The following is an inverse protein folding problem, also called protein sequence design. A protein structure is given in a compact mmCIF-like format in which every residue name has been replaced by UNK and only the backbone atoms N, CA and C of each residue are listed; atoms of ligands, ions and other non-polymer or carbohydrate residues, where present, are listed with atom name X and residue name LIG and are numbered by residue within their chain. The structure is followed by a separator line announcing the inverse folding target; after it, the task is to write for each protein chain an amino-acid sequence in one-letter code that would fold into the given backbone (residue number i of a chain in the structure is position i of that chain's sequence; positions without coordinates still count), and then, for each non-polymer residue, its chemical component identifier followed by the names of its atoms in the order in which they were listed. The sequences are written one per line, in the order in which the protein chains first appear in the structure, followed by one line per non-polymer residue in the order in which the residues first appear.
data_IF_961538756407
#
_entry.id   IF_961538756407
#
_cell.length_a   1.000
_cell.length_b   1.000
_cell.length_c   1.000
_cell.angle_alpha   90.00
_cell.angle_beta   90.00
_cell.angle_gamma   90.00
#
_symmetry.space_group_name_H-M   'P 1'
#
loop_
_entity.id
_entity.type
_entity.pdbx_description
1 polymer ?
#
# COMPACT_ATOMS: atom_id res chain seq x y z
N UNK A 1 6.62 1.43 17.92
CA UNK A 1 5.23 1.61 18.76
C UNK A 1 4.46 2.38 17.18
N UNK A 2 3.65 1.88 16.19
CA UNK A 2 2.92 2.67 15.62
C UNK A 2 2.66 3.86 15.91
N UNK A 3 2.88 5.11 15.27
CA UNK A 3 1.99 6.26 15.59
C UNK A 3 1.05 6.62 14.96
N UNK A 4 0.90 6.22 13.47
CA UNK A 4 -0.34 6.56 12.55
C UNK A 4 0.50 5.59 11.34
N UNK A 5 -1.05 5.80 10.86
CA UNK A 5 -1.44 5.02 9.07
C UNK A 5 -1.00 6.16 8.04
N UNK A 6 -0.35 6.01 6.90
CA UNK A 6 -0.86 7.18 5.91
C UNK A 6 -1.14 6.25 5.02
N UNK A 7 -2.67 5.98 4.11
CA UNK A 7 -3.57 5.37 2.84
C UNK A 7 -3.09 5.95 1.90
N UNK A 8 -3.48 5.51 0.85
CA UNK A 8 -3.12 5.80 -0.76
C UNK A 8 -4.25 5.52 -1.50
N UNK A 9 -4.98 5.65 -2.52
CA UNK A 9 -5.96 5.26 -3.09
C UNK A 9 -5.13 4.24 -4.62
N UNK A 10 -6.01 3.28 -5.20
CA UNK A 10 -6.17 2.85 -6.18
C UNK A 10 -6.05 4.00 -7.86
N UNK A 11 -5.28 3.50 -8.98
CA UNK A 11 -6.04 4.61 -9.63
C UNK A 11 -6.94 5.28 -10.27
N UNK A 12 -8.10 4.21 -10.47
CA UNK A 12 -9.79 5.20 -10.69
C UNK A 12 -9.99 5.02 -9.37
N UNK A 13 -9.68 5.63 -7.95
CA UNK A 13 -10.17 5.79 -6.73
C UNK A 13 -9.82 7.15 -6.18
N UNK A 14 -10.31 7.48 -5.09
CA UNK A 14 -9.61 8.47 -4.51
C UNK A 14 -9.64 7.96 -2.85
N UNK A 15 -9.20 8.73 -2.22
CA UNK A 15 -8.90 8.70 -0.41
C UNK A 15 -10.54 7.92 0.07
N UNK A 16 -11.69 8.25 -0.42
CA UNK A 16 -12.89 8.52 0.21
C UNK A 16 -13.39 6.56 -0.32
N UNK A 17 -12.36 5.68 -0.65
CA UNK A 17 -12.71 4.62 -1.06
C UNK A 17 -13.20 3.80 0.15
N UNK A 18 -13.80 2.35 -0.09
CA UNK A 18 -14.48 2.10 1.06
C UNK A 18 -14.00 1.60 2.06
N UNK A 19 -12.76 0.44 2.06
CA UNK A 19 -11.74 0.17 2.07
C UNK A 19 -11.03 1.08 3.05
N UNK A 20 -10.35 1.93 2.72
CA UNK A 20 -9.90 3.47 3.42
C UNK A 20 -10.04 3.86 4.18
N UNK A 21 -11.57 4.10 3.94
CA UNK A 21 -12.52 4.44 5.12
C UNK A 21 -13.01 3.28 6.35
N UNK A 22 -12.95 1.89 6.07
CA UNK A 22 -13.44 1.00 6.94
C UNK A 22 -11.88 0.73 7.92
N UNK A 23 -10.84 0.43 7.00
CA UNK A 23 -9.49 0.88 7.90
C UNK A 23 -9.58 1.85 8.74
N UNK A 24 -9.49 3.30 8.31
CA UNK A 24 -9.59 4.49 9.16
C UNK A 24 -10.37 4.09 10.79
N UNK A 25 -11.74 3.52 10.50
CA UNK A 25 -12.39 3.43 11.41
C UNK A 25 -12.38 2.28 12.43
N UNK A 26 -11.47 1.13 11.39
CA UNK A 26 -11.41 -0.44 12.44
C UNK A 26 -9.76 0.51 13.40
N UNK A 27 -9.18 0.85 12.90
CA UNK A 27 -7.85 1.95 13.75
C UNK A 27 -8.01 3.05 14.72
N UNK A 28 -9.27 3.81 14.68
CA UNK A 28 -9.59 4.37 15.98
C UNK A 28 -9.19 4.17 17.13
N UNK A 29 -8.33 4.37 17.97
CA UNK A 29 -8.45 6.15 17.87
C UNK A 29 -7.30 6.70 17.55
N UNK A 30 -6.16 5.53 16.77
CA UNK A 30 -5.09 5.95 15.85
C UNK A 30 -4.90 6.68 14.67
N UNK A 31 -4.21 7.34 14.78
CA UNK A 31 -4.59 8.66 13.65
C UNK A 31 -4.11 7.78 12.18
N UNK A 32 -5.16 8.07 11.54
CA UNK A 32 -5.21 7.69 10.03
C UNK A 32 -5.35 9.06 8.80
N UNK A 33 -4.61 8.70 8.11
CA UNK A 33 -4.45 10.28 6.98
C UNK A 33 -4.29 9.24 5.29
N UNK A 34 -5.89 9.75 5.37
CA UNK A 34 -6.36 9.22 3.90
C UNK A 34 -5.84 10.78 2.44
N UNK A 35 -5.03 9.87 1.90
CA UNK A 35 -4.60 11.20 0.94
C UNK A 35 -4.88 11.10 -0.37
N UNK A 36 -5.39 11.98 -1.38
CA UNK A 36 -5.56 11.80 -2.86
C UNK A 36 -4.19 12.39 -3.56
N UNK A 37 -4.08 11.52 -4.40
CA UNK A 37 -2.92 11.71 -5.05
C UNK A 37 -2.80 13.01 -6.07
N UNK A 38 -1.42 14.04 -6.46
CA UNK A 38 -2.25 15.38 -7.17
C UNK A 38 -2.71 15.42 -8.68
N UNK A 39 -3.02 13.86 -9.43
CA UNK A 39 -4.28 14.27 -10.68
C UNK A 39 -5.50 14.14 -10.08
N UNK A 40 -5.51 13.57 -8.97
CA UNK A 40 -6.97 13.36 -8.48
C UNK A 40 -7.62 14.82 -7.90
N UNK A 41 -6.70 15.55 -6.69
CA UNK A 41 -6.87 16.55 -6.57
C UNK A 41 -6.81 17.95 -7.58
N UNK A 42 -6.20 17.23 -9.02
CA UNK A 42 -6.89 18.31 -10.19
C UNK A 42 -7.87 18.05 -10.98
N UNK A 43 -8.85 17.26 -10.49
CA UNK A 43 -9.74 16.47 -11.34
C UNK A 43 -9.47 15.72 -12.73
N UNK A 44 -8.07 15.24 -12.28
CA UNK A 44 -7.63 14.16 -14.01
C UNK A 44 -7.99 12.88 -13.46
N UNK A 45 -8.66 12.22 -14.84
CA UNK A 45 -9.01 11.01 -14.65
C UNK A 45 -7.57 10.03 -14.78
N UNK A 46 -6.30 10.41 -15.14
CA UNK A 46 -5.48 9.32 -15.52
C UNK A 46 -4.26 9.81 -14.07
N UNK A 47 -3.51 8.56 -13.85
CA UNK A 47 -2.66 8.72 -13.42
C UNK A 47 -1.65 9.93 -13.86
N UNK A 48 -0.84 10.46 -12.80
CA UNK A 48 0.77 10.94 -13.60
C UNK A 48 1.61 9.85 -13.11
N UNK A 49 2.88 10.20 -13.99
CA UNK A 49 3.70 9.15 -13.67
C UNK A 49 4.26 8.55 -12.57
N UNK A 50 4.71 7.64 -12.31
CA UNK A 50 5.37 6.72 -10.88
C UNK A 50 6.57 8.00 -10.05
N UNK A 51 7.18 8.44 -10.82
CA UNK A 51 8.09 9.70 -10.06
C UNK A 51 6.98 10.31 -9.51
N UNK A 52 6.47 10.90 -9.79
CA UNK A 52 5.33 12.07 -9.41
C UNK A 52 4.61 11.56 -7.72
N UNK A 53 3.85 10.85 -8.24
CA UNK A 53 3.20 9.73 -7.26
C UNK A 53 4.23 9.04 -5.98
N UNK A 54 5.47 9.01 -6.58
CA UNK A 54 6.25 8.33 -5.39
C UNK A 54 7.02 9.51 -4.26
N UNK A 55 6.82 10.69 -5.24
CA UNK A 55 7.69 11.74 -4.25
C UNK A 55 6.22 12.49 -3.22
N UNK A 56 4.83 12.69 -4.11
CA UNK A 56 3.64 12.72 -3.17
C UNK A 56 3.41 12.28 -2.11
N UNK A 57 3.88 10.02 -2.53
CA UNK A 57 4.10 9.42 -0.95
C UNK A 57 4.82 10.11 -0.08
N UNK A 58 6.02 10.59 -0.24
CA UNK A 58 7.09 11.14 0.52
C UNK A 58 6.94 12.39 1.13
N UNK A 59 6.82 13.02 0.81
CA UNK A 59 6.14 14.56 1.13
C UNK A 59 5.03 14.50 2.02
N UNK A 60 3.70 13.96 1.81
CA UNK A 60 2.16 13.40 2.83
C UNK A 60 2.79 13.10 4.02
N UNK A 61 3.72 11.81 3.97
CA UNK A 61 4.15 11.16 4.81
C UNK A 61 4.97 11.62 5.74
N UNK A 62 6.08 12.83 5.16
CA UNK A 62 6.56 13.61 6.18
C UNK A 62 6.04 14.61 6.74
N UNK A 63 5.30 15.35 6.16
CA UNK A 63 4.31 16.49 6.19
C UNK A 63 2.71 15.71 7.89
N UNK A 64 2.46 14.34 6.90
CA UNK A 64 1.95 13.92 8.42
C UNK A 64 2.65 13.67 10.14
N UNK A 65 3.86 13.15 9.66
CA UNK A 65 4.88 12.76 11.01
C UNK A 65 4.89 14.39 11.53
N UNK A 66 5.13 15.22 11.01
CA UNK A 66 5.51 16.55 11.48
C UNK A 66 4.51 16.97 12.54
N UNK A 67 2.91 16.75 11.76
CA UNK A 67 1.59 17.47 11.90
C UNK A 67 1.32 16.24 13.30
N UNK A 68 1.41 15.25 13.51
CA UNK A 68 1.42 14.54 15.11
C UNK A 68 2.66 14.03 15.83
N UNK A 69 3.63 14.87 15.05
CA UNK A 69 4.92 14.62 16.45
C UNK A 69 5.46 13.74 16.53
N UNK A 70 5.81 13.06 15.68
CA UNK A 70 6.58 11.98 15.16
C UNK A 70 7.59 11.57 14.31
N UNK A 71 8.66 10.33 14.47
CA UNK A 71 9.16 9.93 13.48
C UNK A 71 8.36 9.45 12.45
N UNK A 72 9.12 9.38 10.79
CA UNK A 72 8.25 8.67 9.80
C UNK A 72 8.61 7.21 10.06
N UNK A 73 9.72 6.55 10.89
CA UNK A 73 9.53 5.61 11.41
C UNK A 73 8.55 4.77 12.34
N UNK A 74 7.69 5.91 12.68
CA UNK A 74 6.57 5.51 13.80
C UNK A 74 5.79 5.22 13.02
N UNK A 75 5.49 5.58 11.66
CA UNK A 75 4.44 5.44 10.55
C UNK A 75 4.20 4.61 10.07
N UNK A 76 3.37 3.39 9.59
CA UNK A 76 2.86 2.69 8.71
C UNK A 76 2.49 3.18 7.43
N UNK A 77 2.59 2.72 5.80
CA UNK A 77 2.48 3.50 5.02
C UNK A 77 1.40 2.35 4.24
N UNK A 78 0.78 3.01 3.08
CA UNK A 78 0.20 1.42 2.64
C UNK A 78 -0.64 2.24 1.59
N UNK A 79 -1.72 1.50 0.93
CA UNK A 79 -2.92 1.72 0.13
C UNK A 79 -3.38 0.29 -1.23
N UNK A 80 -4.37 0.94 -1.76
CA UNK A 80 -4.86 -0.02 -2.75
C UNK A 80 -4.50 0.42 -4.05
N UNK A 81 -3.72 -1.30 -4.68
CA UNK A 81 -3.28 -0.91 -5.81
C UNK A 81 -2.27 -0.61 -6.09
N UNK A 82 -2.57 1.09 -7.08
CA UNK A 82 -0.97 1.74 -7.49
C UNK A 82 -0.88 2.35 -5.77
N UNK A 83 -1.38 2.78 -4.94
CA UNK A 83 -1.54 3.46 -4.03
C UNK A 83 -0.69 2.49 -3.05
N UNK A 84 -0.64 1.50 -2.93
CA UNK A 84 0.20 0.45 -1.98
C UNK A 84 1.50 0.30 -2.63
N UNK A 85 1.63 0.20 -4.93
CA UNK A 85 2.67 -0.29 -5.00
C UNK A 85 3.61 1.46 -4.75
N UNK A 86 2.68 2.34 -4.96
CA UNK A 86 3.80 3.95 -4.81
C UNK A 86 4.51 3.80 -3.22
N UNK A 87 3.99 3.41 -2.18
CA UNK A 87 4.78 3.30 -1.35
C UNK A 87 5.88 2.13 -0.92
N UNK A 88 5.58 0.86 -1.86
CA UNK A 88 6.43 -0.01 -1.56
C UNK A 88 7.55 0.80 -2.60
N UNK A 89 7.49 1.54 -3.57
CA UNK A 89 8.61 1.87 -4.35
C UNK A 89 9.19 3.40 -3.46
N UNK A 90 8.21 4.44 -2.61
CA UNK A 90 8.72 4.93 -2.36
C UNK A 90 10.05 4.56 -1.03
N UNK A 91 9.37 3.54 -0.70
CA UNK A 91 10.64 3.04 0.79
C UNK A 91 11.38 2.11 0.46
N UNK A 92 11.63 2.03 -1.01
CA UNK A 92 12.84 1.15 -1.60
C UNK A 92 13.42 2.02 -3.20
N UNK A 93 13.51 3.24 -2.91
CA UNK A 93 13.90 4.24 -3.15
C UNK A 93 15.45 4.47 -2.94
N UNK A 94 16.35 4.44 -4.19
CA UNK A 94 17.70 4.12 -4.31
C UNK A 94 18.53 5.28 -3.58
N UNK A 95 17.97 6.65 -4.08
CA UNK A 95 18.19 7.90 -3.76
C UNK A 95 17.76 8.59 -2.18
N UNK A 96 16.60 8.37 -2.00
CA UNK A 96 16.00 8.72 -0.98
C UNK A 96 14.85 8.04 -0.29
N UNK A 97 14.80 6.86 -0.08
CA UNK A 97 14.81 5.78 0.54
C UNK A 97 13.90 6.40 1.54
N UNK A 98 11.88 6.45 1.67
CA UNK A 98 11.47 6.35 2.90
C UNK A 98 11.26 5.51 4.03
N UNK A 99 12.18 5.67 4.80
CA UNK A 99 12.12 4.91 6.32
C UNK A 99 10.92 5.28 6.69
N UNK A 100 10.48 4.11 7.26
CA UNK A 100 8.61 3.71 8.04
C UNK A 100 9.00 2.68 8.79
N UNK A 101 7.82 2.30 9.71
CA UNK A 101 7.76 0.76 10.65
C UNK A 101 7.12 -0.38 9.85
N UNK A 102 6.29 0.11 8.56
CA UNK A 102 6.35 -1.02 7.74
C UNK A 102 5.31 -0.30 6.47
N UNK A 103 4.76 -1.17 5.18
CA UNK A 103 4.41 -0.84 4.24
C UNK A 103 3.11 -1.99 4.15
N UNK A 104 2.00 -1.48 4.07
CA UNK A 104 0.77 -2.34 3.45
C UNK A 104 0.36 -2.07 2.04
N UNK A 105 -0.12 -3.59 1.21
CA UNK A 105 -0.07 -3.17 0.17
C UNK A 105 -1.65 -4.17 0.06
N UNK A 106 -3.17 -3.31 -0.26
CA UNK A 106 -4.36 -4.06 -0.51
C UNK A 106 -4.29 -4.56 -2.15
N UNK A 107 -4.48 -5.60 -3.08
CA UNK A 107 -4.41 -5.90 -4.13
C UNK A 107 -3.46 -4.69 -4.81
N UNK A 108 -2.04 -5.76 -4.62
CA UNK A 108 -0.94 -5.44 -5.42
C UNK A 108 -0.77 -5.81 -6.69
N UNK A 109 -0.47 -5.33 -7.39
CA UNK A 109 -0.50 -4.59 -9.01
C UNK A 109 0.33 -5.37 -10.06
N UNK A 110 0.38 -7.18 -9.66
CA UNK A 110 2.13 -7.57 -10.17
C UNK A 110 2.01 -6.86 -11.63
N UNK A 111 1.19 -7.09 -12.11
CA UNK A 111 1.52 -7.30 -13.61
C UNK A 111 0.32 -6.53 -14.20
N UNK A 112 0.01 -5.96 -15.20
CA UNK A 112 -1.40 -5.34 -15.99
C UNK A 112 -1.84 -6.51 -16.63
N UNK A 113 -3.46 -6.27 -16.32
CA UNK A 113 -4.05 -8.06 -16.54
C UNK A 113 -4.03 -8.53 -18.22
N UNK A 114 -4.07 -9.58 -18.16
CA UNK A 114 -3.70 -10.31 -19.68
C UNK A 114 -2.45 -10.09 -19.76
N UNK A 115 -1.44 -9.52 -18.76
CA UNK A 115 0.73 -9.08 -19.47
C UNK A 115 1.07 -9.77 -18.31
N UNK A 116 1.37 -11.23 -18.13
CA UNK A 116 1.94 -11.21 -16.88
C UNK A 116 3.52 -11.23 -17.23
N UNK A 117 4.06 -11.16 -18.30
CA UNK A 117 5.43 -10.96 -18.60
C UNK A 117 6.00 -9.52 -18.15
N UNK A 118 4.90 -8.42 -18.19
CA UNK A 118 5.36 -7.19 -17.86
C UNK A 118 4.80 -7.09 -15.96
N UNK A 119 6.25 -7.84 -15.04
CA UNK A 119 5.95 -7.66 -13.94
C UNK A 119 6.91 -6.50 -13.25
N UNK A 120 6.07 -5.77 -12.17
CA UNK A 120 6.32 -4.81 -11.10
C UNK A 120 7.28 -4.80 -9.79
N UNK A 121 8.30 -5.88 -10.31
CA UNK A 121 8.98 -6.26 -9.17
C UNK A 121 10.63 -5.50 -9.30
N UNK A 122 10.97 -4.89 -9.85
CA UNK A 122 12.13 -4.28 -9.69
C UNK A 122 12.48 -3.31 -8.77
N UNK A 123 11.76 -2.63 -7.72
CA UNK A 123 11.96 -2.44 -6.18
C UNK A 123 12.02 -3.12 -5.16
N UNK A 124 11.03 -4.18 -5.19
CA UNK A 124 11.33 -5.45 -4.21
C UNK A 124 12.29 -6.19 -3.84
N UNK A 125 13.49 -6.01 -4.44
CA UNK A 125 15.02 -6.52 -3.98
C UNK A 125 15.37 -5.53 -2.69
N UNK A 126 14.88 -4.50 -2.43
CA UNK A 126 15.40 -3.21 -1.79
C UNK A 126 14.43 -2.89 -0.71
N UNK A 127 13.07 -3.31 -0.57
CA UNK A 127 12.23 -3.20 0.12
C UNK A 127 12.35 -3.90 1.53
N UNK A 128 13.00 -3.31 2.57
CA UNK A 128 13.59 -4.09 3.40
C UNK A 128 12.90 -3.59 4.73
N UNK A 129 12.10 -2.94 5.04
CA UNK A 129 11.12 -2.71 5.49
C UNK A 129 10.12 -4.14 5.89
N UNK A 130 9.42 -3.88 6.87
CA UNK A 130 8.01 -5.29 7.45
C UNK A 130 6.78 -4.64 6.14
N UNK A 131 6.68 -5.48 5.79
CA UNK A 131 5.54 -5.64 4.71
C UNK A 131 4.28 -6.38 5.01
N UNK A 132 3.13 -5.83 5.20
CA UNK A 132 1.47 -7.30 4.94
C UNK A 132 1.21 -6.28 2.97
N UNK A 133 1.03 -7.84 2.67
CA UNK A 133 0.28 -7.85 1.23
C UNK A 133 -0.96 -8.63 1.76
N UNK A 134 -2.31 -8.17 1.24
CA UNK A 134 -3.35 -9.04 1.27
C UNK A 134 -4.21 -8.52 0.04
N UNK A 135 -4.23 -10.44 -1.07
CA UNK A 135 -4.76 -10.20 -2.02
C UNK A 135 -5.88 -11.19 -2.10
N UNK A 136 -6.68 -10.68 -3.16
CA UNK A 136 -7.82 -11.88 -3.38
C UNK A 136 -6.96 -12.94 -4.51
N UNK A 137 -7.86 -14.52 -4.17
CA UNK A 137 -7.28 -15.68 -4.76
C UNK A 137 -7.86 -15.74 -6.07
N UNK A 138 -8.58 -15.27 -7.00
CA UNK A 138 -8.86 -14.51 -8.30
C UNK A 138 -8.36 -13.04 -8.77
N UNK A 139 -6.95 -12.35 -7.78
CA UNK A 139 -7.23 -11.46 -8.53
C UNK A 139 -6.54 -11.29 -9.88
N UNK A 140 -6.85 -10.62 -10.64
CA UNK A 140 -6.41 -11.18 -11.94
C UNK A 140 -5.07 -9.83 -12.46
N UNK A 141 -4.36 -9.55 -11.56
CA UNK A 141 -3.19 -8.44 -11.82
C UNK A 141 -2.26 -9.60 -11.01
N UNK A 142 -2.58 -10.39 -10.42
CA UNK A 142 -1.33 -11.70 -9.77
C UNK A 142 -2.42 -12.35 -9.35
N UNK A 143 -2.12 -14.08 -9.32
CA UNK A 143 -2.28 -14.66 -8.90
C UNK A 143 -1.90 -14.85 -7.79
N UNK A 144 -2.16 -16.05 -6.35
CA UNK A 144 -1.33 -16.42 -5.23
C UNK A 144 0.25 -16.70 -5.51
N UNK A 145 0.28 -17.75 -6.41
CA UNK A 145 1.41 -18.33 -6.81
C UNK A 145 2.77 -17.15 -7.29
N UNK A 146 2.02 -16.68 -8.61
CA UNK A 146 2.92 -15.17 -9.33
C UNK A 146 3.44 -14.52 -7.90
N UNK A 147 2.29 -13.84 -7.07
CA UNK A 147 2.53 -13.31 -5.93
C UNK A 147 3.32 -13.59 -4.77
N UNK A 148 3.67 -14.69 -4.33
CA UNK A 148 3.91 -15.59 -3.70
C UNK A 148 5.72 -15.69 -4.03
N UNK A 149 6.09 -15.49 -6.03
CA UNK A 149 7.25 -15.92 -6.31
C UNK A 149 7.78 -14.46 -6.23
N UNK A 150 7.06 -13.59 -6.58
CA UNK A 150 7.14 -12.59 -6.60
C UNK A 150 7.82 -11.82 -5.19
N UNK A 151 7.29 -11.94 -4.46
CA UNK A 151 7.36 -11.50 -2.79
C UNK A 151 8.66 -12.69 -2.00
N UNK A 152 8.98 -13.52 -2.59
CA UNK A 152 10.32 -14.01 -2.35
C UNK A 152 11.48 -13.17 -2.82
N UNK A 153 11.40 -12.61 -3.49
CA UNK A 153 12.14 -11.43 -3.90
C UNK A 153 13.11 -10.26 -3.11
N UNK A 154 11.94 -10.01 -1.92
CA UNK A 154 11.95 -9.24 -0.38
C UNK A 154 13.49 -9.59 0.29
N UNK A 155 13.82 -9.31 0.77
CA UNK A 155 14.94 -9.29 1.51
C UNK A 155 14.79 -10.00 3.08
N UNK A 156 13.35 -9.84 3.27
CA UNK A 156 12.55 -10.64 4.39
C UNK A 156 11.52 -11.36 4.12
N UNK A 157 10.94 -12.38 4.53
CA UNK A 157 9.50 -12.63 4.30
C UNK A 157 8.75 -11.79 4.83
N UNK A 158 7.83 -11.35 3.50
CA UNK A 158 6.28 -10.46 4.45
C UNK A 158 5.19 -11.23 4.30
N UNK A 159 4.43 -10.45 5.63
CA UNK A 159 2.90 -11.41 5.74
C UNK A 159 2.76 -10.97 4.76
N UNK A 160 1.88 -12.10 4.27
CA UNK A 160 0.62 -12.27 2.97
C UNK A 160 -0.50 -12.92 3.42
N UNK A 161 -1.76 -12.36 3.10
CA UNK A 161 -3.15 -12.85 3.65
C UNK A 161 -3.75 -12.76 2.10
N UNK A 162 -4.07 -13.95 1.72
CA UNK A 162 -4.96 -14.01 0.58
C UNK A 162 -6.65 -14.29 1.06
N UNK A 163 -7.48 -13.49 0.04
CA UNK A 163 -8.88 -13.70 0.51
C UNK A 163 -9.62 -14.58 -0.93
N UNK A 164 -9.88 -15.57 -0.13
CA UNK A 164 -11.08 -16.79 -0.93
C UNK A 164 -11.90 -16.49 -1.76
N UNK A 165 -11.98 -16.11 -3.10
CA UNK A 165 -12.42 -16.09 -4.36
C UNK A 165 -12.55 -14.58 -4.17
N UNK A 166 -11.42 -14.10 -3.57
CA UNK A 166 -11.59 -12.34 -4.08
C UNK A 166 -11.20 -11.63 -5.38
N UNK A 167 -11.22 -10.87 -5.70
CA UNK A 167 -10.64 -10.33 -6.82
C UNK A 167 -9.82 -9.05 -6.60
N UNK A 168 -8.94 -8.44 -7.41
CA UNK A 168 -8.83 -7.21 -7.41
C UNK A 168 -9.31 -6.23 -6.43
N UNK A 169 -10.44 -5.99 -6.46
CA UNK A 169 -10.99 -5.20 -6.03
C UNK A 169 -11.41 -5.17 -4.36
N UNK A 170 -11.21 -6.65 -4.32
CA UNK A 170 -11.98 -6.63 -2.60
C UNK A 170 -13.09 -6.86 -2.31
N UNK A 171 -14.16 -6.12 -3.05
CA UNK A 171 -15.41 -5.53 -3.51
C UNK A 171 -16.18 -6.59 -1.59
N UNK A 172 -16.56 -6.00 -1.40
CA UNK A 172 -17.02 -6.45 0.24
C UNK A 172 -16.73 -6.71 1.18
N UNK A 173 -14.82 -7.10 1.34
CA UNK A 173 -14.54 -7.35 2.34
C UNK A 173 -13.44 -6.39 2.98
N UNK A 174 -14.28 -5.15 2.80
CA UNK A 174 -13.49 -4.15 3.36
C UNK A 174 -13.28 -4.31 4.60
N UNK A 175 -14.18 -5.00 5.82
CA UNK A 175 -13.75 -4.68 6.90
C UNK A 175 -13.03 -5.76 7.26
N UNK A 176 -13.00 -7.03 6.18
CA UNK A 176 -12.09 -8.14 6.77
C UNK A 176 -10.71 -7.69 6.70
N UNK A 177 -10.13 -6.82 5.19
CA UNK A 177 -9.02 -5.74 5.15
C UNK A 177 -8.50 -5.27 6.12
N UNK A 178 -9.56 -4.70 6.92
CA UNK A 178 -9.30 -3.45 8.13
C UNK A 178 -8.73 -4.27 9.00
N UNK A 179 -9.47 -5.40 9.46
CA UNK A 179 -8.96 -6.28 10.54
C UNK A 179 -7.46 -6.72 10.61
N UNK A 180 -7.34 -7.66 9.10
CA UNK A 180 -5.75 -7.87 8.70
C UNK A 180 -4.88 -6.84 8.62
N UNK A 181 -4.73 -6.14 8.69
CA UNK A 181 -4.18 -4.90 9.11
C UNK A 181 -4.21 -4.44 10.11
N UNK A 182 -4.99 -4.31 11.14
CA UNK A 182 -5.01 -4.25 12.44
C UNK A 182 -4.15 -4.90 13.48
N UNK A 183 -4.41 -6.13 13.16
CA UNK A 183 -3.77 -7.26 13.90
C UNK A 183 -2.36 -7.42 13.13
N UNK A 184 -1.93 -7.23 12.20
CA UNK A 184 -0.61 -7.18 11.62
C UNK A 184 -0.20 -5.79 12.22
N UNK A 185 -0.38 -5.05 12.37
CA UNK A 185 0.12 -3.69 13.15
C UNK A 185 0.22 -3.57 14.49
N UNK A 186 0.35 -5.28 15.32
CA UNK A 186 0.89 -5.55 16.33
C UNK A 186 2.04 -6.19 16.42
N UNK A 187 2.51 -6.92 15.48
CA UNK A 187 3.58 -6.90 15.08
C UNK A 187 4.92 -5.91 14.23
N UNK A 188 4.36 -5.19 14.35
CA UNK A 188 5.22 -3.89 13.94
C UNK A 188 6.38 -3.12 14.79
#
# INVERSE_FOLDING_TARGET
MVRGVVLFPGAGSSRDHAALLAIEKELSPLPVLRVDFPYRKAGKKFPDKAPVLVQCVKDEVRAFAREIGCDTTDLVIGGRSMGGRMCTMASSDIEDALLIAGVVCIGYPLHPPKKPEQLRTEHLPRLATKALFISGTRDEFGTPEELETAFALLPSPPAVQFIEGGRHELKGHDERVATLLKDWLRTV
#
